data_IF_380354425327
#
_entry.id   IF_380354425327
#
_cell.length_a   1.000
_cell.length_b   1.000
_cell.length_c   1.000
_cell.angle_alpha   90.00
_cell.angle_beta   90.00
_cell.angle_gamma   90.00
#
_symmetry.space_group_name_H-M   'P 1'
#
loop_
_entity.id
_entity.type
_entity.pdbx_description
1 polymer ?
#
# COMPACT_ATOMS: atom_id res chain seq x y z
N UNK A 1 51.70 57.98 -10.39
CA UNK A 1 52.22 57.19 -11.53
C UNK A 1 52.87 56.31 -11.23
N UNK A 2 51.99 54.93 -11.22
CA UNK A 2 50.98 54.77 -12.16
C UNK A 2 50.44 52.81 -11.60
N UNK A 3 49.22 53.16 -11.04
CA UNK A 3 48.47 51.73 -10.67
C UNK A 3 47.88 50.86 -11.98
N UNK A 4 48.81 49.73 -11.85
CA UNK A 4 48.21 48.54 -12.52
C UNK A 4 47.12 47.42 -12.17
N UNK A 5 46.52 47.55 -12.62
CA UNK A 5 45.16 46.35 -12.44
C UNK A 5 45.63 45.39 -13.17
N UNK A 6 45.79 44.43 -12.33
CA UNK A 6 46.01 42.64 -12.72
C UNK A 6 44.11 42.28 -12.52
N UNK A 7 43.67 42.14 -13.73
CA UNK A 7 42.13 41.51 -13.47
C UNK A 7 42.37 39.83 -13.38
N UNK A 8 41.44 39.85 -12.61
CA UNK A 8 41.50 37.87 -12.19
C UNK A 8 40.65 36.58 -13.97
N UNK A 9 41.65 36.45 -14.14
CA UNK A 9 41.25 35.09 -15.06
C UNK A 9 40.96 33.81 -13.99
N UNK A 10 39.69 33.50 -13.41
CA UNK A 10 39.45 31.99 -12.91
C UNK A 10 39.64 31.13 -14.63
N UNK A 11 40.42 30.38 -14.33
CA UNK A 11 40.41 29.37 -14.87
C UNK A 11 39.30 28.37 -14.95
N UNK A 12 38.69 27.75 -16.18
CA UNK A 12 37.25 27.17 -16.35
C UNK A 12 37.17 25.63 -15.61
N UNK A 13 36.46 25.85 -13.94
CA UNK A 13 36.08 24.61 -13.45
C UNK A 13 35.74 23.67 -15.17
N UNK A 14 36.17 22.57 -14.98
CA UNK A 14 36.00 21.66 -15.86
C UNK A 14 34.55 21.19 -15.31
N UNK A 15 33.25 21.23 -16.11
CA UNK A 15 32.03 20.43 -15.41
C UNK A 15 32.35 19.00 -15.37
N UNK A 16 33.03 18.52 -14.45
CA UNK A 16 32.84 17.20 -14.31
C UNK A 16 31.06 16.63 -14.70
N UNK A 17 30.57 15.56 -15.50
CA UNK A 17 29.70 15.23 -15.73
C UNK A 17 29.20 14.71 -14.49
N UNK A 18 27.90 15.25 -14.44
CA UNK A 18 26.95 15.36 -13.94
C UNK A 18 26.42 13.57 -14.04
N UNK A 19 25.97 12.51 -12.84
CA UNK A 19 26.43 11.52 -12.27
C UNK A 19 24.89 10.97 -13.62
N UNK A 20 25.07 10.23 -14.62
CA UNK A 20 23.87 9.91 -15.69
C UNK A 20 23.06 8.89 -14.42
N UNK A 21 21.84 9.60 -14.52
CA UNK A 21 20.49 8.90 -14.00
C UNK A 21 21.04 7.51 -15.13
N UNK A 22 21.23 6.28 -14.58
CA UNK A 22 21.14 5.52 -15.06
C UNK A 22 19.61 4.94 -15.87
N UNK A 23 19.28 4.96 -16.79
CA UNK A 23 17.86 5.13 -17.43
C UNK A 23 17.50 3.49 -17.09
N UNK A 24 17.05 3.23 -16.01
CA UNK A 24 16.58 1.80 -15.95
C UNK A 24 15.70 2.15 -16.47
N UNK A 25 15.14 1.02 -17.73
CA UNK A 25 14.11 0.97 -18.14
C UNK A 25 12.75 0.67 -17.37
N UNK A 26 11.32 1.30 -17.82
CA UNK A 26 10.91 1.60 -17.33
C UNK A 26 9.67 0.12 -16.19
N UNK A 27 10.21 -0.87 -17.57
CA UNK A 27 9.66 -2.27 -16.90
C UNK A 27 10.33 -2.54 -15.55
N UNK A 28 11.83 -2.35 -15.21
CA UNK A 28 12.23 -2.42 -14.27
C UNK A 28 11.76 -1.72 -13.13
N UNK A 29 11.64 -0.10 -13.37
CA UNK A 29 11.07 0.74 -12.29
C UNK A 29 9.60 0.32 -11.95
N UNK A 30 8.91 -0.19 -13.09
CA UNK A 30 7.65 -1.24 -12.48
C UNK A 30 7.60 -1.77 -11.73
N UNK A 31 8.36 -2.79 -12.26
CA UNK A 31 8.77 -4.27 -11.28
C UNK A 31 9.09 -3.62 -9.90
N UNK A 32 9.74 -2.65 -9.48
CA UNK A 32 10.37 -2.45 -8.27
C UNK A 32 9.37 -1.42 -7.47
N UNK A 33 8.69 -0.93 -8.59
CA UNK A 33 7.17 -0.21 -7.36
C UNK A 33 5.80 -1.09 -7.50
N UNK A 34 5.50 -2.58 -8.14
CA UNK A 34 4.90 -3.68 -7.07
C UNK A 34 5.76 -3.99 -6.37
N UNK A 35 6.73 -4.12 -5.98
CA UNK A 35 7.58 -5.16 -4.79
C UNK A 35 7.64 -3.80 -3.45
N UNK A 36 7.94 -2.68 -3.75
CA UNK A 36 8.15 -1.70 -2.73
C UNK A 36 6.95 -0.43 -2.67
N UNK A 37 6.18 -0.66 -3.83
CA UNK A 37 5.02 0.71 -3.80
C UNK A 37 3.65 -0.29 -3.33
N UNK A 38 3.31 -1.30 -3.95
CA UNK A 38 2.09 -1.85 -3.77
C UNK A 38 2.05 -2.93 -3.20
N UNK A 39 2.83 -3.39 -2.22
CA UNK A 39 3.08 -4.25 -1.22
C UNK A 39 1.74 -4.17 -0.52
N UNK A 40 1.72 -2.83 0.29
CA UNK A 40 0.55 -2.88 1.11
C UNK A 40 -1.06 -3.00 1.02
N UNK A 41 -1.29 -2.08 0.27
CA UNK A 41 -2.50 -2.13 -0.67
C UNK A 41 -2.58 -3.58 -1.33
N UNK A 42 -1.57 -4.10 -1.81
CA UNK A 42 -1.70 -5.11 -2.19
C UNK A 42 -1.77 -6.84 -1.39
N UNK A 43 -1.91 -6.30 -0.05
CA UNK A 43 -2.29 -7.67 0.70
C UNK A 43 -3.35 -7.41 1.48
N UNK A 44 -4.14 -6.06 1.54
CA UNK A 44 -5.57 -6.14 1.94
C UNK A 44 -6.32 -6.72 2.03
N UNK A 45 -6.21 -6.92 0.76
CA UNK A 45 -7.53 -8.23 0.35
C UNK A 45 -7.87 -9.60 0.90
N UNK A 46 -6.04 -9.68 2.31
CA UNK A 46 -6.50 -11.01 3.03
C UNK A 46 -7.28 -10.24 4.21
N UNK A 47 -7.75 -9.74 4.48
CA UNK A 47 -8.53 -8.90 5.38
C UNK A 47 -9.81 -7.88 5.34
N UNK A 48 -9.51 -7.17 4.40
CA UNK A 48 -10.30 -5.70 4.39
C UNK A 48 -11.92 -6.35 3.62
N UNK A 49 -11.65 -7.17 3.17
CA UNK A 49 -13.17 -7.74 2.52
C UNK A 49 -14.08 -8.79 3.72
N UNK A 50 -13.39 -9.70 4.44
CA UNK A 50 -13.63 -10.22 5.58
C UNK A 50 -14.47 -9.12 6.53
N UNK A 51 -13.56 -7.95 6.77
CA UNK A 51 -13.70 -7.41 8.08
C UNK A 51 -15.15 -6.17 7.66
N UNK A 52 -14.81 -5.62 6.40
CA UNK A 52 -16.18 -4.74 6.03
C UNK A 52 -17.55 -5.94 5.93
N UNK A 53 -17.51 -6.90 5.84
CA UNK A 53 -18.78 -7.92 5.51
C UNK A 53 -19.21 -8.34 7.29
N UNK A 54 -18.50 -8.34 7.82
CA UNK A 54 -18.88 -8.53 9.43
C UNK A 54 -19.04 -7.40 10.00
N UNK A 55 -18.65 -6.19 9.48
CA UNK A 55 -19.43 -4.59 9.67
C UNK A 55 -20.26 -4.73 9.73
N UNK A 56 -21.04 -5.04 7.89
CA UNK A 56 -22.29 -5.15 7.40
C UNK A 56 -23.21 -5.99 8.05
N UNK A 57 -23.04 -7.29 8.24
CA UNK A 57 -23.80 -7.86 8.51
C UNK A 57 -25.00 -7.83 9.51
N UNK A 58 -23.82 -7.62 10.67
CA UNK A 58 -24.12 -7.37 12.55
C UNK A 58 -24.23 -8.85 12.72
N UNK A 59 -23.74 -10.17 12.10
CA UNK A 59 -23.63 -11.51 12.28
C UNK A 59 -22.90 -12.19 11.30
N UNK A 60 -23.08 -13.45 11.14
CA UNK A 60 -22.29 -14.51 10.38
C UNK A 60 -22.24 -15.13 9.05
N UNK A 61 -23.96 -14.48 8.76
CA UNK A 61 -24.46 -14.30 7.67
C UNK A 61 -24.70 -13.37 6.83
N UNK A 62 -23.79 -12.60 5.74
CA UNK A 62 -24.10 -11.76 4.92
C UNK A 62 -25.19 -12.46 3.53
N UNK A 63 -26.36 -11.45 3.46
CA UNK A 63 -26.99 -11.52 2.29
C UNK A 63 -26.69 -11.03 0.88
N UNK A 64 -27.40 -10.88 -0.19
CA UNK A 64 -26.65 -10.79 -1.40
C UNK A 64 -26.68 -8.98 -1.89
N UNK A 65 -27.31 -8.74 -0.94
CA UNK A 65 -27.49 -6.85 -1.09
C UNK A 65 -26.59 -6.45 -0.12
N UNK A 66 -25.79 -7.06 0.94
CA UNK A 66 -24.70 -6.57 1.89
C UNK A 66 -23.48 -6.81 1.39
N UNK A 67 -23.34 -8.32 -0.01
CA UNK A 67 -22.09 -8.29 -0.52
C UNK A 67 -21.74 -7.34 -1.49
N UNK A 68 -23.01 -7.47 -2.29
CA UNK A 68 -22.75 -6.13 -3.64
C UNK A 68 -22.45 -4.82 -2.94
N UNK A 69 -23.25 -4.57 -1.91
CA UNK A 69 -23.14 -3.14 -1.20
C UNK A 69 -21.59 -2.74 -0.77
N UNK A 70 -20.98 -3.74 -0.07
CA UNK A 70 -19.65 -4.03 0.83
C UNK A 70 -18.70 -3.75 -0.80
N UNK A 71 -18.65 -4.90 -1.63
CA UNK A 71 -17.75 -4.87 -2.83
C UNK A 71 -18.08 -3.74 -3.43
N UNK A 72 -19.03 -3.17 -3.77
CA UNK A 72 -19.25 -1.63 -4.86
C UNK A 72 -18.19 -0.94 -3.93
N UNK A 73 -18.63 -0.96 -2.46
CA UNK A 73 -17.96 0.49 -1.60
C UNK A 73 -16.68 0.36 -1.83
N UNK A 74 -16.02 -0.97 -1.55
CA UNK A 74 -14.69 -1.24 -1.94
C UNK A 74 -13.97 -0.55 -3.48
N UNK A 75 -14.62 -1.33 -4.75
CA UNK A 75 -14.28 -0.81 -5.84
C UNK A 75 -14.30 0.88 -5.93
N UNK A 76 -15.24 1.69 -5.34
CA UNK A 76 -15.41 3.18 -5.73
C UNK A 76 -14.19 3.68 -4.64
N UNK A 77 -14.12 3.11 -3.51
CA UNK A 77 -13.23 3.41 -2.62
C UNK A 77 -11.25 3.42 -3.09
N UNK A 78 -11.13 2.26 -3.68
CA UNK A 78 -10.40 2.11 -4.65
C UNK A 78 -10.48 3.09 -5.83
N UNK A 79 -11.41 3.38 -6.68
CA UNK A 79 -11.35 4.25 -7.76
C UNK A 79 -11.24 5.53 -7.37
N UNK A 80 -12.14 6.06 -6.73
CA UNK A 80 -11.90 7.37 -6.10
C UNK A 80 -10.41 7.84 -5.54
N UNK A 81 -10.40 6.86 -4.26
CA UNK A 81 -9.10 7.51 -3.23
C UNK A 81 -8.04 7.17 -3.93
N UNK A 82 -7.43 6.12 -4.61
CA UNK A 82 -6.02 5.85 -5.38
C UNK A 82 -6.31 6.02 -6.80
N UNK A 83 -6.77 5.57 -7.58
CA UNK A 83 -7.29 6.20 -8.89
C UNK A 83 -7.42 7.93 -9.31
N UNK A 84 -8.09 8.45 -8.44
CA UNK A 84 -8.53 9.40 -8.77
C UNK A 84 -7.73 10.92 -7.97
N UNK A 85 -8.08 10.47 -6.67
CA UNK A 85 -7.39 11.15 -5.48
C UNK A 85 -5.74 11.06 -5.63
N UNK A 86 -5.22 9.93 -5.48
CA UNK A 86 -3.54 9.59 -5.61
C UNK A 86 -3.06 9.57 -6.82
N UNK A 87 -3.51 8.74 -8.20
CA UNK A 87 -2.57 8.46 -9.20
C UNK A 87 -3.35 9.93 -10.05
N UNK A 88 -4.21 9.92 -10.27
CA UNK A 88 -4.43 11.68 -11.45
C UNK A 88 -4.07 12.86 -10.95
N UNK A 89 -4.17 12.99 -9.52
CA UNK A 89 -3.99 14.28 -9.20
C UNK A 89 -2.96 14.37 -7.96
N UNK A 90 -2.62 13.97 -6.68
CA UNK A 90 -1.63 13.78 -5.85
C UNK A 90 -0.32 13.56 -6.34
N UNK A 91 0.22 12.45 -7.17
CA UNK A 91 1.04 12.71 -7.91
C UNK A 91 1.63 13.39 -9.03
N UNK A 92 0.72 14.55 -9.32
CA UNK A 92 1.58 15.58 -9.53
C UNK A 92 2.07 16.75 -8.80
N UNK A 93 1.41 16.67 -7.70
CA UNK A 93 1.60 17.68 -6.34
C UNK A 93 3.16 17.49 -5.80
N UNK A 94 4.48 17.43 -6.84
CA UNK A 94 5.92 16.56 -6.52
C UNK A 94 6.40 18.05 -5.68
N UNK A 95 7.49 18.10 -4.41
CA UNK A 95 8.28 19.10 -4.30
C UNK A 95 9.70 18.82 -4.56
N UNK A 96 10.35 19.06 -5.92
CA UNK A 96 11.53 18.68 -6.38
C UNK A 96 11.40 17.47 -7.06
N UNK A 97 10.81 16.44 -7.25
CA UNK A 97 10.87 15.42 -7.44
C UNK A 97 10.16 14.23 -6.70
N UNK A 98 10.51 14.83 -5.31
CA UNK A 98 9.91 13.96 -4.02
C UNK A 98 8.49 14.38 -3.28
N UNK A 99 7.83 13.29 -2.89
CA UNK A 99 6.43 13.06 -2.75
C UNK A 99 5.89 12.58 -1.18
N UNK A 100 5.23 12.31 -0.79
CA UNK A 100 4.91 12.53 1.11
C UNK A 100 4.16 13.85 1.34
N UNK A 101 3.84 13.42 2.96
CA UNK A 101 3.25 14.06 3.66
C UNK A 101 3.64 15.06 3.64
N UNK A 102 5.29 15.42 4.42
CA UNK A 102 6.30 16.40 4.58
C UNK A 102 6.35 17.56 3.20
N UNK A 103 6.56 16.59 2.27
CA UNK A 103 7.06 17.38 1.09
C UNK A 103 5.74 18.44 0.42
N UNK A 104 3.98 17.50 0.62
CA UNK A 104 3.38 18.37 0.46
C UNK A 104 3.26 19.49 1.10
N UNK A 105 3.45 19.62 2.65
CA UNK A 105 3.68 20.37 3.90
C UNK A 105 4.18 21.39 3.41
N UNK A 106 5.48 21.47 2.56
CA UNK A 106 6.52 22.20 2.73
C UNK A 106 5.93 22.68 1.14
N UNK A 107 5.48 22.08 0.30
CA UNK A 107 5.23 22.87 -0.65
C UNK A 107 4.17 23.75 -0.66
N UNK A 108 2.89 23.51 0.28
CA UNK A 108 1.49 24.39 0.06
C UNK A 108 2.18 25.53 1.76
N UNK A 109 3.14 24.94 2.56
CA UNK A 109 3.60 26.32 3.13
C UNK A 109 4.40 27.45 2.23
N UNK A 110 4.62 26.87 1.49
CA UNK A 110 5.31 28.01 0.18
C UNK A 110 4.39 28.93 -0.30
N UNK A 111 3.17 28.28 -0.91
CA UNK A 111 2.24 28.63 -1.51
C UNK A 111 0.82 29.71 -0.40
N UNK A 112 1.04 29.01 0.99
CA UNK A 112 0.10 29.38 1.68
C UNK A 112 0.77 30.23 3.17
N UNK A 113 1.59 31.50 3.02
CA UNK A 113 2.20 32.02 3.36
C UNK A 113 1.68 32.51 4.68
N UNK A 114 0.43 33.24 4.39
CA UNK A 114 -0.10 33.96 5.53
C UNK A 114 -0.86 32.71 6.54
N UNK A 115 -0.92 31.30 6.66
CA UNK A 115 -1.34 30.25 7.37
C UNK A 115 -0.39 29.33 7.11
N UNK A 116 1.08 29.64 7.33
CA UNK A 116 2.18 28.84 7.32
C UNK A 116 2.15 27.74 8.46
N UNK A 117 1.90 28.83 9.65
CA UNK A 117 1.79 27.47 11.13
C UNK A 117 0.51 26.21 11.56
N UNK A 118 -0.73 26.92 10.37
CA UNK A 118 -1.68 26.19 10.62
C UNK A 118 -1.34 24.88 9.70
N UNK A 119 -0.70 24.92 8.16
CA UNK A 119 -0.49 23.83 7.55
C UNK A 119 1.12 23.07 8.04
N UNK A 120 1.91 23.78 8.95
CA UNK A 120 2.92 22.94 9.84
C UNK A 120 1.97 21.83 10.52
N UNK A 121 1.29 22.48 11.10
CA UNK A 121 0.74 22.06 12.53
C UNK A 121 -0.33 20.59 11.20
N UNK A 122 -0.83 20.60 10.20
CA UNK A 122 -1.65 19.99 9.75
C UNK A 122 -0.88 18.82 8.85
N UNK A 123 0.73 19.18 8.39
CA UNK A 123 1.44 18.43 8.06
C UNK A 123 1.89 16.99 9.82
N UNK A 124 2.45 18.19 10.70
CA UNK A 124 2.95 17.14 11.89
C UNK A 124 1.68 15.91 12.12
N UNK A 125 0.38 16.51 12.27
CA UNK A 125 -0.49 15.58 12.71
C UNK A 125 -0.38 14.71 11.14
N UNK A 126 -0.31 14.55 9.82
CA UNK A 126 -0.22 13.63 9.19
C UNK A 126 0.86 13.28 9.13
N UNK A 127 1.87 13.08 9.58
CA UNK A 127 3.17 12.40 9.76
C UNK A 127 2.87 11.54 11.06
N UNK A 128 2.31 12.21 12.06
CA UNK A 128 2.33 11.35 13.34
C UNK A 128 1.48 10.01 13.24
N UNK A 129 0.61 10.70 12.14
CA UNK A 129 -0.65 9.57 11.72
C UNK A 129 0.23 8.59 11.05
N UNK A 130 1.12 9.06 9.82
CA UNK A 130 1.63 7.87 9.25
C UNK A 130 2.79 7.22 10.14
N UNK A 131 3.34 7.30 11.20
CA UNK A 131 3.92 6.50 12.38
C UNK A 131 2.90 6.04 12.78
N UNK A 132 1.97 6.12 13.10
CA UNK A 132 0.89 5.29 13.83
C UNK A 132 0.96 4.01 12.87
N UNK A 133 -0.05 4.06 11.46
CA UNK A 133 0.19 2.90 10.42
C UNK A 133 1.43 2.19 10.66
N UNK A 134 2.21 3.18 10.59
CA UNK A 134 3.93 2.25 10.19
C UNK A 134 4.07 1.08 11.49
N UNK A 135 3.21 1.51 12.42
CA UNK A 135 3.36 0.12 13.49
C UNK A 135 2.37 -0.69 13.57
N UNK A 136 1.25 -0.34 13.11
CA UNK A 136 -0.22 -1.37 12.86
C UNK A 136 0.04 -2.39 11.59
N UNK A 137 0.83 -2.12 10.35
CA UNK A 137 0.63 -2.48 9.40
C UNK A 137 1.22 -3.50 9.25
N UNK A 138 2.37 -3.68 9.36
CA UNK A 138 3.29 -5.18 9.83
C UNK A 138 2.67 -6.33 10.77
N UNK A 139 2.05 -5.77 11.99
CA UNK A 139 1.26 -6.20 12.73
C UNK A 139 0.11 -7.09 12.20
N UNK A 140 -0.65 -6.38 11.26
CA UNK A 140 -2.32 -6.92 11.19
C UNK A 140 -1.55 -7.39 10.06
N UNK A 141 -0.77 -7.33 8.86
CA UNK A 141 -1.01 -7.87 7.34
C UNK A 141 -0.14 -9.40 7.58
N UNK A 142 0.91 -9.49 9.10
CA UNK A 142 1.71 -10.92 9.44
C UNK A 142 1.05 -11.80 10.00
N UNK A 143 -0.28 -11.12 10.59
CA UNK A 143 -0.99 -12.21 11.66
C UNK A 143 -2.24 -12.36 10.79
N UNK A 144 -2.93 -11.34 9.76
CA UNK A 144 -3.62 -12.08 8.72
C UNK A 144 -3.61 -13.27 7.80
N UNK A 145 -2.07 -12.79 7.45
CA UNK A 145 -1.10 -14.05 6.71
C UNK A 145 -0.84 -15.48 7.26
N UNK A 146 -0.51 -15.55 8.94
CA UNK A 146 -0.74 -16.54 9.62
C UNK A 146 -2.03 -17.24 9.77
N UNK A 147 -3.00 -16.84 10.23
CA UNK A 147 -4.33 -16.87 10.07
C UNK A 147 -4.81 -18.18 9.29
N UNK A 148 -4.49 -17.57 8.22
CA UNK A 148 -4.57 -18.65 6.86
C UNK A 148 -4.78 -20.02 7.22
N UNK A 149 -3.42 -20.40 7.75
CA UNK A 149 -3.19 -21.66 8.75
C UNK A 149 -4.18 -22.61 9.36
N UNK A 150 -5.18 -21.54 10.04
CA UNK A 150 -6.56 -22.07 10.87
C UNK A 150 -7.61 -22.64 9.75
N UNK A 151 -7.85 -22.34 8.14
CA UNK A 151 -8.07 -22.57 7.19
C UNK A 151 -7.81 -24.32 7.22
N UNK A 152 -6.76 -24.38 7.15
CA UNK A 152 -5.62 -25.95 6.97
C UNK A 152 -6.22 -26.60 8.07
N UNK A 153 -5.44 -26.55 9.05
CA UNK A 153 -6.16 -26.80 10.56
C UNK A 153 -6.56 -26.25 11.71
N UNK A 154 -7.58 -26.19 12.61
CA UNK A 154 -7.36 -25.62 13.93
C UNK A 154 -6.68 -25.73 15.30
N UNK A 155 -5.80 -26.90 14.65
CA UNK A 155 -5.04 -27.64 15.59
C UNK A 155 -3.25 -25.93 15.63
N UNK A 156 -3.78 -25.39 14.66
CA UNK A 156 -2.73 -24.27 14.48
C UNK A 156 -2.95 -22.77 15.15
N UNK A 157 -4.45 -22.66 16.11
CA UNK A 157 -4.64 -21.75 16.67
C UNK A 157 -3.98 -20.92 18.02
N UNK A 158 -3.45 -21.91 18.52
CA UNK A 158 -2.07 -21.27 19.41
C UNK A 158 -1.22 -20.74 19.21
N UNK A 159 -0.72 -21.46 17.77
CA UNK A 159 0.65 -21.17 17.40
C UNK A 159 0.67 -19.68 16.58
N UNK A 160 -0.72 -19.01 15.90
CA UNK A 160 -0.69 -17.83 15.38
C UNK A 160 -0.03 -17.11 15.65
N UNK A 161 -0.17 -16.40 17.18
CA UNK A 161 0.20 -15.24 17.32
C UNK A 161 1.73 -15.43 17.97
N UNK A 162 2.68 -16.54 18.36
CA UNK A 162 3.74 -16.74 18.56
C UNK A 162 4.47 -16.70 17.32
N UNK A 163 4.40 -17.38 16.12
CA UNK A 163 4.87 -17.67 14.92
C UNK A 163 4.82 -15.88 14.25
N UNK A 164 3.75 -15.16 14.35
CA UNK A 164 3.71 -14.00 14.08
C UNK A 164 4.95 -13.31 14.45
N UNK A 165 4.90 -12.98 16.29
CA UNK A 165 5.85 -12.83 16.96
C UNK A 165 7.22 -13.07 16.03
N UNK A 166 7.50 -14.20 16.35
CA UNK A 166 8.51 -14.74 15.79
C UNK A 166 9.24 -14.46 13.74
N UNK A 167 7.94 -14.11 13.26
CA UNK A 167 8.52 -13.82 11.66
C UNK A 167 8.42 -12.06 11.83
N UNK A 168 8.04 -11.13 13.01
CA UNK A 168 8.26 -10.14 12.71
C UNK A 168 9.52 -10.22 13.39
N UNK A 169 10.02 -10.24 14.61
CA UNK A 169 11.51 -10.20 14.92
C UNK A 169 12.53 -10.39 14.09
N UNK A 170 12.30 -11.23 13.21
CA UNK A 170 12.66 -11.99 12.23
C UNK A 170 13.28 -11.35 11.20
N UNK A 171 11.88 -10.60 10.86
CA UNK A 171 12.17 -9.22 9.33
C UNK A 171 12.59 -8.22 10.08
N UNK A 172 12.00 -8.12 11.60
CA UNK A 172 13.35 -6.35 11.90
C UNK A 172 14.74 -6.46 12.21
N UNK A 173 15.15 -7.94 12.20
CA UNK A 173 16.57 -8.36 12.81
C UNK A 173 17.17 -8.26 11.30
N UNK A 174 16.58 -8.95 10.08
CA UNK A 174 17.02 -8.71 8.88
C UNK A 174 17.29 -7.49 8.27
N UNK A 175 16.37 -6.51 8.53
CA UNK A 175 16.54 -4.98 8.19
C UNK A 175 18.04 -4.43 8.06
N UNK A 176 18.89 -4.46 9.35
CA UNK A 176 19.76 -4.33 9.72
C UNK A 176 20.92 -4.48 8.78
N UNK A 177 20.66 -5.52 7.38
CA UNK A 177 21.74 -5.76 6.61
C UNK A 177 21.52 -4.96 4.99
N UNK A 178 20.32 -3.97 5.60
CA UNK A 178 20.05 -2.79 4.37
C UNK A 178 19.14 -3.71 3.29
N UNK A 179 18.36 -2.63 2.41
CA UNK A 179 17.20 -3.19 1.14
C UNK A 179 17.65 -3.42 -0.30
N UNK A 180 19.15 -3.27 -0.42
CA UNK A 180 19.43 -2.91 -1.54
C UNK A 180 19.42 -4.47 -2.04
N UNK A 181 19.63 -5.15 -1.69
CA UNK A 181 20.25 -6.41 -1.73
C UNK A 181 18.63 -7.25 -2.20
N UNK A 182 17.51 -6.89 -1.69
CA UNK A 182 16.07 -7.79 -0.91
C UNK A 182 15.01 -7.25 -1.97
N UNK A 183 15.05 -5.97 -2.35
CA UNK A 183 14.72 -4.86 -3.20
C UNK A 183 14.40 -5.70 -4.96
N UNK A 184 15.24 -6.25 -4.94
CA UNK A 184 15.84 -6.99 -6.17
C UNK A 184 14.73 -7.99 -6.99
N UNK A 185 14.04 -8.97 -5.26
CA UNK A 185 13.35 -10.12 -5.27
C UNK A 185 11.81 -9.68 -4.71
N UNK A 186 11.57 -8.61 -4.21
CA UNK A 186 10.49 -7.99 -4.00
C UNK A 186 9.22 -7.67 -5.06
N UNK A 187 9.81 -7.40 -6.11
CA UNK A 187 9.09 -6.97 -7.49
C UNK A 187 8.60 -8.07 -8.09
N UNK A 188 9.64 -9.48 -8.11
CA UNK A 188 8.78 -10.34 -8.62
C UNK A 188 7.88 -11.04 -7.79
N UNK A 189 8.25 -11.12 -6.86
CA UNK A 189 7.54 -12.06 -5.53
C UNK A 189 6.16 -11.62 -5.64
N UNK A 190 5.95 -10.18 -5.39
CA UNK A 190 4.79 -9.12 -5.97
C UNK A 190 4.03 -9.46 -6.86
N UNK A 191 4.96 -9.49 -7.97
CA UNK A 191 3.83 -9.84 -9.74
C UNK A 191 3.10 -11.26 -9.51
N UNK A 192 3.96 -12.09 -8.84
CA UNK A 192 3.68 -13.61 -8.26
C UNK A 192 2.20 -13.46 -8.04
N UNK A 193 2.28 -12.91 -6.77
CA UNK A 193 1.33 -12.86 -5.65
C UNK A 193 0.32 -11.93 -6.14
N UNK A 194 -0.05 -10.77 -7.43
CA UNK A 194 -1.09 -10.05 -7.79
C UNK A 194 -1.48 -11.52 -8.95
N UNK A 195 -0.93 -12.12 -9.41
CA UNK A 195 -1.10 -12.94 -10.53
C UNK A 195 -1.84 -14.01 -10.02
N UNK A 196 -1.76 -14.54 -8.60
CA UNK A 196 -1.89 -15.49 -7.85
C UNK A 196 -3.35 -14.98 -7.74
N UNK A 197 -3.81 -13.84 -6.86
CA UNK A 197 -4.68 -13.72 -6.43
C UNK A 197 -5.79 -13.32 -7.33
N UNK A 198 -5.51 -12.62 -8.37
CA UNK A 198 -6.72 -12.24 -9.27
C UNK A 198 -7.19 -13.50 -10.36
N UNK A 199 -6.32 -14.57 -10.78
CA UNK A 199 -6.65 -16.05 -10.94
C UNK A 199 -7.93 -16.22 -10.09
N UNK A 200 -7.25 -16.54 -8.93
CA UNK A 200 -7.90 -16.86 -8.24
C UNK A 200 -9.41 -16.51 -7.71
N UNK A 201 -9.76 -15.80 -8.17
CA UNK A 201 -10.83 -14.44 -7.95
C UNK A 201 -11.10 -14.76 -9.34
N UNK A 202 -10.49 -15.11 -10.46
CA UNK A 202 -11.57 -14.93 -11.70
C UNK A 202 -12.18 -16.30 -12.03
N UNK A 203 -11.79 -16.98 -11.47
CA UNK A 203 -12.24 -18.79 -11.19
C UNK A 203 -13.69 -18.86 -10.09
N UNK A 204 -13.95 -17.70 -9.05
CA UNK A 204 -15.02 -17.31 -8.63
C UNK A 204 -15.92 -16.53 -9.37
N UNK A 205 -15.68 -15.93 -9.97
CA UNK A 205 -16.29 -14.80 -10.68
C UNK A 205 -17.01 -15.40 -12.06
N UNK A 206 -16.95 -16.43 -12.42
CA UNK A 206 -17.45 -17.23 -13.70
C UNK A 206 -18.26 -18.51 -13.05
N UNK A 207 -17.93 -18.45 -11.64
CA UNK A 207 -19.40 -19.05 -11.18
C UNK A 207 -20.72 -18.13 -10.72
N UNK A 208 -20.76 -17.42 -10.45
CA UNK A 208 -21.79 -16.13 -10.27
C UNK A 208 -21.07 -14.93 -11.21
N UNK A 209 -21.07 -14.49 -12.27
CA UNK A 209 -21.19 -13.18 -12.51
C UNK A 209 -21.52 -11.96 -12.84
N UNK A 210 -22.96 -12.49 -11.56
CA UNK A 210 -24.22 -11.32 -11.51
C UNK A 210 -23.09 -10.59 -10.50
N UNK A 211 -22.20 -11.33 -9.52
CA UNK A 211 -21.49 -10.31 -8.70
C UNK A 211 -20.72 -8.67 -9.45
N UNK A 212 -20.61 -8.65 -10.74
CA UNK A 212 -20.16 -7.72 -10.95
C UNK A 212 -20.65 -7.02 -11.86
N UNK A 213 -22.37 -6.77 -11.00
CA UNK A 213 -22.99 -5.92 -11.07
C UNK A 213 -22.57 -4.94 -9.93
N UNK A 214 -21.75 -5.30 -8.94
CA UNK A 214 -20.91 -4.15 -7.78
C UNK A 214 -20.45 -3.22 -8.52
N UNK A 215 -20.18 -3.41 -9.17
CA UNK A 215 -19.16 -1.94 -10.11
C UNK A 215 -20.26 -1.11 -9.83
N UNK A 216 -21.50 -0.93 -10.25
CA UNK A 216 -22.46 0.56 -10.19
C UNK A 216 -22.58 0.37 -8.63
N UNK A 217 -22.60 2.07 -8.16
CA UNK A 217 -22.52 2.10 -7.47
C UNK A 217 -24.05 2.53 -6.77
N UNK A 218 -24.94 2.31 -7.82
CA UNK A 218 -25.90 2.27 -7.05
C UNK A 218 -26.44 1.15 -5.83
N UNK A 219 -25.43 0.19 -5.23
CA UNK A 219 -25.41 -0.62 -4.37
C UNK A 219 -24.63 0.16 -3.35
N UNK A 220 -24.26 1.36 -3.38
CA UNK A 220 -23.44 1.52 -2.36
C UNK A 220 -24.94 3.17 -1.94
N UNK A 221 -25.60 3.28 -2.45
CA UNK A 221 -26.71 4.55 -2.55
C UNK A 221 -27.55 3.40 -1.45
N UNK A 222 -27.96 2.33 -2.36
CA UNK A 222 -28.74 1.50 -1.82
C UNK A 222 -28.75 0.76 -0.34
N UNK A 223 -27.50 1.01 0.03
CA UNK A 223 -26.94 0.09 1.28
C UNK A 223 -27.27 1.46 2.31
N UNK A 224 -26.78 2.56 2.11
CA UNK A 224 -26.55 3.57 2.76
C UNK A 224 -28.10 3.85 3.37
N UNK A 225 -28.75 4.19 2.04
CA UNK A 225 -30.43 4.42 2.41
C UNK A 225 -31.16 3.13 2.96
N UNK A 226 -30.83 1.56 3.35
CA UNK A 226 -31.38 0.83 3.71
C UNK A 226 -30.84 0.61 4.91
N UNK A 227 -29.77 0.84 5.62
CA UNK A 227 -28.69 0.67 6.94
C UNK A 227 -27.65 1.57 6.86
N UNK A 228 -28.57 2.84 7.66
CA UNK A 228 -27.60 4.22 7.58
C UNK A 228 -25.91 3.80 8.65
N UNK A 229 -26.93 3.51 9.79
CA UNK A 229 -25.61 2.78 11.10
C UNK A 229 -24.74 2.04 10.43
N UNK A 230 -25.04 0.94 10.15
CA UNK A 230 -24.38 0.00 9.51
C UNK A 230 -23.14 0.41 8.63
N UNK A 231 -23.90 1.02 7.26
CA UNK A 231 -23.13 2.08 6.04
C UNK A 231 -22.11 2.61 6.78
N UNK A 232 -22.08 3.45 7.84
CA UNK A 232 -21.16 4.10 8.08
C UNK A 232 -19.78 3.50 8.75
N UNK A 233 -20.55 2.57 9.67
CA UNK A 233 -19.39 1.21 10.24
C UNK A 233 -18.18 0.65 9.07
N UNK A 234 -19.33 0.15 8.25
CA UNK A 234 -18.45 -0.26 6.79
C UNK A 234 -17.70 0.06 5.87
N UNK A 235 -17.99 1.67 5.85
CA UNK A 235 -17.21 2.59 5.41
C UNK A 235 -15.59 2.62 6.21
N UNK A 236 -15.76 2.73 7.43
CA UNK A 236 -14.56 2.17 8.23
C UNK A 236 -14.20 1.07 8.22
N UNK A 237 -14.35 -0.28 7.99
CA UNK A 237 -13.95 -1.51 7.40
C UNK A 237 -13.50 -1.50 5.99
N UNK A 238 -14.22 -0.50 5.30
CA UNK A 238 -13.68 -0.54 3.69
C UNK A 238 -12.35 -0.18 3.27
N UNK A 239 -11.99 0.80 4.22
CA UNK A 239 -10.87 2.07 4.48
C UNK A 239 -9.47 1.48 4.43
N UNK A 240 -9.60 -0.38 4.94
CA UNK A 240 -8.78 -1.38 5.01
C UNK A 240 -8.04 -1.50 3.84
N UNK A 241 -9.26 -1.68 2.91
CA UNK A 241 -8.96 -1.81 1.32
C UNK A 241 -7.84 -0.76 0.72
N UNK A 242 -7.89 0.39 1.17
CA UNK A 242 -7.14 1.69 0.47
C UNK A 242 -5.81 1.82 1.31
N UNK A 243 -5.42 1.24 2.56
CA UNK A 243 -4.06 1.29 3.04
C UNK A 243 -3.43 1.13 1.71
N UNK A 244 -2.36 1.82 2.33
CA UNK A 244 -1.09 2.02 1.50
C UNK A 244 -1.14 2.91 0.62
N UNK A 245 -2.31 3.79 0.20
CA UNK A 245 -2.43 4.75 -1.20
C UNK A 245 -1.15 5.74 -0.76
N UNK A 246 -0.78 5.94 0.66
CA UNK A 246 0.19 6.92 0.57
C UNK A 246 1.52 6.42 0.38
N UNK A 247 1.55 5.43 0.36
CA UNK A 247 3.25 5.10 0.38
C UNK A 247 3.37 5.16 -1.62
N UNK A 248 2.14 5.39 -2.45
CA UNK A 248 2.68 5.54 -3.90
C UNK A 248 3.19 7.06 -3.72
N UNK A 249 2.68 8.07 -3.24
CA UNK A 249 2.96 9.34 -2.82
C UNK A 249 4.16 9.05 -2.04
N UNK A 250 4.95 9.08 -1.22
CA UNK A 250 5.63 8.95 -0.56
C UNK A 250 7.14 8.69 -1.32
N UNK A 251 6.95 7.65 -2.17
CA UNK A 251 7.63 6.91 -3.38
C UNK A 251 8.28 7.24 -4.48
N UNK A 252 7.35 8.70 -4.64
CA UNK A 252 7.52 9.13 -6.10
C UNK A 252 9.13 9.82 -6.45
N UNK A 253 9.83 9.90 -5.77
CA UNK A 253 11.26 10.89 -5.35
C UNK A 253 11.99 9.45 -6.01
N UNK A 254 11.63 7.99 -5.93
CA UNK A 254 12.51 6.66 -5.90
C UNK A 254 12.19 6.32 -7.46
N UNK A 255 10.96 5.92 -7.50
CA UNK A 255 10.43 5.25 -8.93
C UNK A 255 10.09 6.33 -10.10
N UNK A 256 9.29 7.61 -9.80
CA UNK A 256 9.08 8.86 -10.62
C UNK A 256 7.28 8.10 -10.51
N UNK A 257 6.79 9.15 -11.79
CA UNK A 257 5.20 9.20 -11.26
C UNK A 257 5.00 7.82 -12.93
N UNK A 258 5.80 8.12 -13.80
CA UNK A 258 5.09 6.90 -14.66
C UNK A 258 5.21 5.36 -14.28
N UNK A 259 6.04 4.99 -13.27
CA UNK A 259 6.13 3.32 -13.05
C UNK A 259 5.26 3.25 -12.33
N UNK A 260 4.74 4.18 -11.43
CA UNK A 260 3.80 4.10 -10.08
C UNK A 260 2.41 3.79 -10.99
N UNK A 261 1.84 5.11 -11.69
CA UNK A 261 0.92 5.03 -12.84
C UNK A 261 0.19 3.55 -13.69
N UNK A 262 1.54 3.53 -14.54
CA UNK A 262 1.41 2.49 -15.27
C UNK A 262 1.43 0.93 -14.45
N UNK A 263 2.02 0.70 -13.47
CA UNK A 263 2.07 -0.48 -12.54
C UNK A 263 0.39 -0.60 -11.43
N UNK A 264 -0.33 0.38 -11.02
CA UNK A 264 -1.70 0.64 -10.59
C UNK A 264 -2.70 0.22 -11.57
N UNK A 265 -2.43 1.11 -13.18
CA UNK A 265 -3.58 0.57 -14.20
C UNK A 265 -3.80 -0.44 -14.88
N UNK A 266 -2.21 -1.06 -15.16
CA UNK A 266 -2.14 -2.44 -15.63
C UNK A 266 -2.00 -3.98 -14.84
N UNK A 267 -1.55 -3.46 -13.45
CA UNK A 267 -1.50 -4.37 -12.59
C UNK A 267 -2.50 -4.76 -11.40
N UNK A 268 -1.89 -3.44 -10.66
CA UNK A 268 -2.57 -3.65 -9.13
C UNK A 268 -4.06 -3.76 -9.17
N UNK A 269 -4.33 -2.55 -9.70
CA UNK A 269 -5.58 -2.02 -9.66
C UNK A 269 -6.79 -3.49 -10.51
N UNK A 270 -6.64 -3.97 -11.33
CA UNK A 270 -7.45 -5.18 -12.22
C UNK A 270 -7.13 -6.18 -11.10
N UNK A 271 -6.25 -6.83 -11.20
CA UNK A 271 -6.20 -8.04 -10.10
C UNK A 271 -6.38 -7.67 -8.93
N UNK A 272 -6.48 -6.40 -8.07
CA UNK A 272 -7.31 -6.35 -6.98
C UNK A 272 -8.75 -6.69 -7.26
N UNK A 273 -9.44 -6.22 -8.12
CA UNK A 273 -11.14 -6.28 -8.16
C UNK A 273 -11.42 -7.27 -8.46
N UNK A 274 -10.58 -8.11 -9.30
CA UNK A 274 -10.92 -9.23 -9.45
C UNK A 274 -10.88 -10.24 -8.32
N UNK A 275 -10.04 -10.11 -7.83
CA UNK A 275 -9.87 -10.76 -6.12
C UNK A 275 -10.76 -10.08 -5.44
N UNK A 276 -11.31 -9.08 -5.29
CA UNK A 276 -12.60 -8.26 -4.29
C UNK A 276 -13.91 -9.40 -5.40
N UNK A 277 -13.76 -9.33 -5.71
CA UNK A 277 -15.14 -10.09 -6.20
C UNK A 277 -15.26 -11.61 -6.58
N UNK A 278 -13.95 -12.24 -6.92
CA UNK A 278 -13.77 -13.51 -6.58
C UNK A 278 -14.52 -13.53 -4.93
N UNK A 279 -13.88 -13.03 -4.05
CA UNK A 279 -14.24 -12.94 -2.71
C UNK A 279 -15.82 -13.19 -2.69
N UNK A 280 -16.21 -12.34 -3.06
CA UNK A 280 -17.63 -11.94 -2.82
C UNK A 280 -18.47 -13.14 -3.46
N UNK A 281 -17.88 -13.66 -4.93
CA UNK A 281 -18.65 -14.69 -5.62
C UNK A 281 -18.38 -16.14 -4.62
N UNK A 282 -17.78 -16.27 -3.79
CA UNK A 282 -17.18 -17.48 -3.30
C UNK A 282 -18.20 -17.28 -1.88
N UNK A 283 -18.11 -16.26 -1.00
CA UNK A 283 -18.80 -15.65 -0.23
C UNK A 283 -20.69 -16.30 -0.87
N UNK A 284 -21.22 -15.95 -1.56
CA UNK A 284 -22.46 -15.94 -1.88
C UNK A 284 -22.44 -17.60 -1.90
N UNK A 285 -21.64 -18.13 -3.18
CA UNK A 285 -21.92 -19.74 -3.21
C UNK A 285 -21.70 -20.34 -2.22
N UNK A 286 -21.53 -20.07 -0.44
CA UNK A 286 -21.46 -20.39 0.60
C UNK A 286 -22.54 -20.09 1.32
N UNK A 287 -23.36 -19.71 0.77
CA UNK A 287 -24.55 -19.35 1.26
C UNK A 287 -24.25 -17.91 2.27
N UNK A 288 -23.90 -17.32 2.51
CA UNK A 288 -23.38 -15.89 3.20
C UNK A 288 -22.46 -16.44 4.24
N UNK A 289 -22.15 -17.12 4.56
CA UNK A 289 -20.69 -17.54 6.02
C UNK A 289 -19.88 -16.41 5.41
N UNK A 290 -19.58 -16.08 6.28
CA UNK A 290 -18.06 -14.93 6.94
C UNK A 290 -16.93 -15.82 7.59
N UNK A 291 -16.23 -16.43 7.14
CA UNK A 291 -15.10 -16.97 7.90
C UNK A 291 -14.20 -16.40 7.12
N UNK A 292 -13.11 -17.08 6.37
CA UNK A 292 -11.69 -16.38 5.80
C UNK A 292 -12.19 -16.65 4.23
N UNK A 293 -12.79 -15.52 3.70
CA UNK A 293 -13.25 -15.86 2.51
C UNK A 293 -12.06 -15.65 1.45
N UNK A 294 -10.90 -14.85 1.57
CA UNK A 294 -9.34 -15.09 0.58
C UNK A 294 -8.72 -16.30 0.94
N UNK A 295 -8.84 -17.32 1.74
CA UNK A 295 -7.98 -18.29 2.29
C UNK A 295 -8.81 -19.65 1.74
N UNK A 296 -10.52 -19.55 2.55
CA UNK A 296 -11.22 -20.52 1.89
C UNK A 296 -11.46 -20.78 0.57
N UNK A 297 -11.28 -19.94 -0.31
CA UNK A 297 -11.92 -19.93 -1.58
C UNK A 297 -10.63 -20.09 -2.47
N UNK A 298 -9.59 -20.55 -2.03
CA UNK A 298 -8.21 -21.27 -2.58
C UNK A 298 -8.15 -22.97 -1.99
N UNK A 299 -9.39 -23.68 -2.13
CA UNK A 299 -9.67 -25.12 -1.65
C UNK A 299 -8.32 -26.28 -1.91
N UNK A 300 -8.01 -27.03 -1.70
CA UNK A 300 -7.35 -28.20 -2.10
C UNK A 300 -5.53 -27.77 -1.49
N UNK A 301 -5.19 -27.98 -2.86
CA UNK A 301 -3.35 -28.16 -3.38
C UNK A 301 -3.25 -26.51 -3.08
N UNK A 302 -3.64 -25.43 -3.39
CA UNK A 302 -3.53 -24.51 -3.58
C UNK A 302 -3.58 -23.54 -2.42
N UNK A 303 -4.18 -23.71 -1.37
CA UNK A 303 -4.34 -23.38 -0.26
C UNK A 303 -3.07 -23.35 0.63
N UNK A 304 -2.14 -23.98 0.48
CA UNK A 304 -0.51 -24.29 1.21
C UNK A 304 0.48 -22.76 0.44
N UNK A 305 0.18 -23.59 -0.88
CA UNK A 305 1.14 -22.08 -1.74
C UNK A 305 0.34 -20.66 -1.63
N UNK A 306 -0.59 -20.76 -1.07
CA UNK A 306 -1.38 -19.52 -1.23
C UNK A 306 -0.89 -18.29 0.14
N UNK A 307 -0.94 -19.65 1.33
CA UNK A 307 -0.38 -19.33 3.00
C UNK A 307 0.86 -18.82 2.43
N UNK A 308 1.83 -19.36 1.86
CA UNK A 308 3.41 -18.84 2.05
C UNK A 308 3.40 -17.92 1.20
N UNK A 309 2.36 -17.49 -0.03
CA UNK A 309 2.99 -16.53 -0.72
C UNK A 309 2.47 -15.17 -0.42
N UNK A 310 0.98 -15.47 0.67
CA UNK A 310 0.29 -14.22 1.31
C UNK A 310 1.42 -13.86 2.45
N UNK A 311 2.06 -14.74 3.23
CA UNK A 311 3.31 -14.47 4.41
C UNK A 311 4.84 -14.03 3.42
N UNK A 312 5.18 -14.06 2.14
CA UNK A 312 5.72 -13.61 1.24
C UNK A 312 5.49 -11.99 1.33
N UNK A 313 4.51 -12.08 0.68
CA UNK A 313 3.56 -10.62 0.55
C UNK A 313 3.57 -9.95 1.78
N UNK A 314 3.17 -10.24 2.90
CA UNK A 314 3.22 -9.19 4.07
C UNK A 314 4.51 -9.18 4.30
N UNK A 315 5.42 -9.86 4.27
CA UNK A 315 6.78 -9.65 5.09
C UNK A 315 7.54 -8.45 3.96
N UNK A 316 7.05 -8.45 2.61
CA UNK A 316 7.52 -7.23 1.62
C UNK A 316 6.61 -5.59 2.12
N UNK A 317 5.05 -5.58 2.32
CA UNK A 317 4.58 -5.15 2.72
C UNK A 317 4.59 -4.15 4.25
N UNK A 318 5.42 -5.16 4.90
CA UNK A 318 5.75 -4.55 6.21
C UNK A 318 7.32 -4.06 6.11
N UNK A 319 8.01 -4.07 4.96
CA UNK A 319 9.62 -3.44 4.49
C UNK A 319 9.03 -1.90 3.71
N UNK A 320 7.65 -2.37 2.78
CA UNK A 320 7.89 -0.82 2.14
C UNK A 320 7.37 0.26 2.82
N UNK A 321 6.36 0.29 3.97
CA UNK A 321 6.15 0.68 4.83
C UNK A 321 7.43 1.30 6.37
N UNK A 322 8.20 0.43 6.67
CA UNK A 322 9.22 0.31 7.30
C UNK A 322 10.12 1.84 6.83
N UNK A 323 10.48 1.57 5.73
CA UNK A 323 10.77 2.30 4.55
C UNK A 323 11.01 3.90 4.85
N UNK A 324 9.23 4.02 4.66
CA UNK A 324 8.45 4.67 4.40
C UNK A 324 8.25 5.58 5.85
N UNK A 325 8.48 5.10 7.14
CA UNK A 325 8.61 5.40 8.23
C UNK A 325 10.40 6.21 8.28
N UNK A 326 11.65 5.42 7.88
CA UNK A 326 12.76 6.30 7.42
C UNK A 326 12.98 7.35 6.82
N UNK A 327 12.24 7.39 5.26
CA UNK A 327 11.86 8.35 4.58
C UNK A 327 11.53 9.68 5.42
N UNK A 328 10.65 9.70 6.10
CA UNK A 328 9.41 10.39 7.18
C UNK A 328 10.40 11.17 7.96
N UNK A 329 11.23 10.23 8.75
CA UNK A 329 11.99 10.44 9.54
C UNK A 329 12.85 12.03 9.32
N UNK A 330 13.79 11.42 7.98
CA UNK A 330 14.38 12.10 7.28
C UNK A 330 14.50 13.48 7.05
N UNK A 331 12.94 13.57 6.23
CA UNK A 331 12.51 14.55 6.62
C UNK A 331 12.12 15.54 7.71
N UNK A 332 11.24 15.07 8.40
CA UNK A 332 10.90 15.60 9.56
C UNK A 332 12.69 16.18 10.64
N UNK A 333 13.31 15.74 10.72
CA UNK A 333 15.16 16.23 11.09
C UNK A 333 14.96 17.27 10.06
N UNK A 334 15.67 16.93 8.75
CA UNK A 334 15.86 18.15 7.69
C UNK A 334 14.72 19.49 8.04
N UNK A 335 13.39 19.00 8.41
CA UNK A 335 12.46 20.32 8.74
C UNK A 335 12.86 20.92 9.83
N UNK A 336 13.52 20.21 10.86
CA UNK A 336 13.73 20.74 12.54
C UNK A 336 12.48 20.64 13.56
N UNK A 337 12.21 19.19 12.90
CA UNK A 337 10.83 18.66 13.50
C UNK A 337 11.14 17.61 14.51
N UNK A 338 11.99 16.92 14.28
CA UNK A 338 12.86 16.19 15.38
C UNK A 338 14.23 16.46 15.23
N UNK A 339 15.18 15.84 16.53
CA UNK A 339 16.13 15.84 17.44
C UNK A 339 16.88 15.66 16.15
N UNK A 340 18.22 15.97 15.83
CA UNK A 340 19.19 15.55 14.80
C UNK A 340 19.87 13.87 15.06
N UNK A 341 19.21 13.02 14.49
CA UNK A 341 19.64 11.70 14.42
C UNK A 341 20.69 10.90 13.52
N UNK A 342 21.33 10.20 13.99
CA UNK A 342 22.83 9.42 12.92
C UNK A 342 21.82 9.03 12.00
N UNK A 343 22.19 9.23 10.72
CA UNK A 343 21.71 8.82 9.54
C UNK A 343 22.62 7.90 8.72
N UNK A 344 22.57 6.73 9.27
CA UNK A 344 23.29 5.36 8.48
C UNK A 344 22.67 4.85 6.88
N UNK A 345 23.93 5.45 6.07
CA UNK A 345 23.67 4.69 5.08
C UNK A 345 23.59 3.69 5.19
N UNK A 346 22.93 2.44 4.22
CA UNK A 346 22.80 1.08 4.15
C UNK A 346 23.21 0.61 2.49
N UNK A 347 22.70 1.64 1.75
CA UNK A 347 23.15 1.43 0.71
C UNK A 347 24.04 2.66 -0.06
N UNK A 348 24.72 2.55 -0.71
CA UNK A 348 26.15 3.58 -0.84
C UNK A 348 25.27 4.19 -2.15
N UNK A 349 24.21 3.39 -2.91
CA UNK A 349 23.69 4.02 -4.29
C UNK A 349 22.54 4.53 -4.31
N UNK A 350 21.70 4.90 -3.40
CA UNK A 350 20.27 5.50 -3.19
C UNK A 350 20.84 6.94 -2.51
N UNK A 351 21.15 7.84 -2.82
CA UNK A 351 20.89 9.19 -2.51
C UNK A 351 20.13 10.06 -3.03
#
# INVERSE_FOLDING_TARGET
MALASGGAEAEPVDQSSHPEIEQHSTKVLMLGALGVVYGDIGTSPIYAFREALHASSGGDVANRADILGVLSLIIWSLTITVTIKYIMFVLRADNRGEGGVLSLMALARGTFAARSAIVLGIGIVGASLFFGDAVITPAISVLSAVEGMNVVTPAFQPYVVPLTLLILAVVFAVQRFGTGGVGLVFGPVTAIWFLAIGLSGLKHIVSDPEILWAISPHYIVAFFINSPDVSFVTVGAVFLAVTGAEALYADLGHFGRKPIVLAWLAIVFPWLLLNYAGQGAYVLAKGGTVGHPFFEMNEGWALIPMVVLAAAATVIASQAVISGAFSLTRQAVQLNMLPRLEILHTSERQS
#
